data_IF_436588330858
#
_entry.id   IF_436588330858
#
_cell.length_a   1.000
_cell.length_b   1.000
_cell.length_c   1.000
_cell.angle_alpha   90.00
_cell.angle_beta   90.00
_cell.angle_gamma   90.00
#
_symmetry.space_group_name_H-M   'P 1'
#
loop_
_entity.id
_entity.type
_entity.pdbx_description
1 polymer ?
#
# COMPACT_ATOMS: atom_id res chain seq x y z
N UNK A 1 8.84 33.35 1.78
CA UNK A 1 8.72 32.35 2.47
C UNK A 1 8.19 31.32 1.80
N UNK A 2 8.92 30.92 0.88
CA UNK A 2 8.39 29.16 0.07
C UNK A 2 8.36 27.67 0.87
N UNK A 3 7.57 27.61 1.46
CA UNK A 3 7.78 26.72 2.37
C UNK A 3 7.85 25.00 1.78
N UNK A 4 9.05 24.30 1.27
CA UNK A 4 9.10 22.97 0.39
C UNK A 4 8.60 21.83 0.62
N UNK A 5 7.41 21.99 2.09
CA UNK A 5 6.48 20.84 2.20
C UNK A 5 5.28 20.73 1.82
N UNK A 6 4.97 21.73 0.70
CA UNK A 6 3.68 22.45 0.29
C UNK A 6 3.49 20.85 -1.06
N UNK A 7 4.52 21.07 -1.99
CA UNK A 7 4.48 20.12 -2.79
C UNK A 7 4.06 18.80 -2.64
N UNK A 8 4.67 18.14 -1.51
CA UNK A 8 4.95 16.93 -0.73
C UNK A 8 3.52 16.89 0.04
N UNK A 9 2.77 17.63 0.55
CA UNK A 9 1.42 17.35 1.09
C UNK A 9 0.30 17.30 0.07
N UNK A 10 0.48 18.26 -0.38
CA UNK A 10 -0.36 18.53 -2.23
C UNK A 10 -0.27 16.89 -3.12
N UNK A 11 0.94 15.96 -2.89
CA UNK A 11 1.23 15.00 -3.36
C UNK A 11 0.44 13.74 -3.01
N UNK A 12 0.29 14.05 -1.49
CA UNK A 12 0.25 12.95 -0.60
C UNK A 12 -1.78 13.27 -0.37
N UNK A 13 -2.03 14.50 -0.56
CA UNK A 13 -3.83 14.59 -0.57
C UNK A 13 -4.23 14.30 -2.59
N UNK A 14 -3.55 14.20 -2.74
CA UNK A 14 -4.09 14.03 -4.42
C UNK A 14 -3.78 12.38 -4.68
N UNK A 15 -2.94 11.44 -3.96
CA UNK A 15 -2.70 9.68 -3.67
C UNK A 15 -4.15 9.72 -3.36
N UNK A 16 -4.52 10.31 -1.98
CA UNK A 16 -5.46 9.83 -1.18
C UNK A 16 -6.79 9.93 -2.42
N UNK A 17 -7.08 11.15 -2.89
CA UNK A 17 -8.29 11.12 -3.96
C UNK A 17 -8.50 10.59 -4.89
N UNK A 18 -7.34 10.04 -5.67
CA UNK A 18 -6.99 9.30 -6.95
C UNK A 18 -7.26 7.64 -6.31
N UNK A 19 -6.71 6.93 -5.12
CA UNK A 19 -6.96 5.95 -3.95
C UNK A 19 -8.67 6.29 -3.96
N UNK A 20 -9.55 6.75 -3.49
CA UNK A 20 -11.07 6.59 -3.43
C UNK A 20 -11.35 6.64 -4.81
N UNK A 21 -11.38 7.46 -5.75
CA UNK A 21 -11.80 7.19 -6.81
C UNK A 21 -11.48 5.59 -7.52
N UNK A 22 -10.18 5.44 -7.51
CA UNK A 22 -10.19 3.96 -8.03
C UNK A 22 -11.17 2.70 -7.45
N UNK A 23 -11.19 3.07 -6.38
CA UNK A 23 -12.49 2.51 -5.06
C UNK A 23 -13.81 2.53 -5.69
N UNK A 24 -14.09 3.04 -6.30
CA UNK A 24 -15.69 3.95 -6.51
C UNK A 24 -15.65 3.64 -8.20
N UNK A 25 -14.69 3.08 -9.01
CA UNK A 25 -13.96 3.18 -10.41
C UNK A 25 -14.79 1.83 -10.37
N UNK A 26 -14.33 1.05 -9.65
CA UNK A 26 -14.24 -0.63 -9.40
C UNK A 26 -15.68 -1.13 -9.09
N UNK A 27 -16.16 -0.46 -8.48
CA UNK A 27 -17.18 -0.62 -7.36
C UNK A 27 -18.55 -0.49 -8.47
N UNK A 28 -18.16 0.51 -9.19
CA UNK A 28 -19.10 1.07 -10.20
C UNK A 28 -18.95 0.20 -11.61
N UNK A 29 -17.94 -0.56 -11.78
CA UNK A 29 -18.12 -1.41 -13.07
C UNK A 29 -18.03 -2.63 -12.62
N UNK A 30 -18.43 -3.37 -11.69
CA UNK A 30 -18.75 -4.35 -11.02
C UNK A 30 -18.81 -5.33 -11.88
N UNK A 31 -20.15 -5.30 -13.13
CA UNK A 31 -20.51 -6.12 -14.07
C UNK A 31 -19.11 -6.28 -15.56
N UNK A 32 -18.43 -5.86 -15.50
CA UNK A 32 -17.41 -5.84 -16.39
C UNK A 32 -16.20 -6.24 -15.88
N UNK A 33 -16.00 -5.94 -14.87
CA UNK A 33 -15.03 -7.44 -13.38
C UNK A 33 -15.32 -8.98 -13.54
N UNK A 34 -16.64 -8.73 -13.38
CA UNK A 34 -17.22 -10.08 -13.43
C UNK A 34 -16.96 -11.20 -14.24
N UNK A 35 -16.93 -10.71 -15.46
CA UNK A 35 -16.76 -10.83 -16.85
C UNK A 35 -15.01 -10.83 -17.14
N UNK A 36 -14.16 -10.61 -16.73
CA UNK A 36 -12.61 -10.04 -17.02
C UNK A 36 -12.06 -11.04 -15.98
N UNK A 37 -12.91 -11.59 -15.16
CA UNK A 37 -12.43 -12.12 -13.62
C UNK A 37 -12.47 -13.54 -13.61
N UNK A 38 -14.07 -13.69 -14.54
CA UNK A 38 -14.58 -15.06 -14.85
C UNK A 38 -15.39 -15.24 -13.44
N UNK A 39 -15.82 -14.66 -12.79
CA UNK A 39 -16.37 -14.79 -11.05
C UNK A 39 -17.43 -13.87 -11.18
N UNK A 40 -18.40 -14.56 -10.04
CA UNK A 40 -19.78 -14.28 -10.04
C UNK A 40 -19.48 -12.79 -8.92
N UNK A 41 -20.37 -11.83 -9.27
CA UNK A 41 -20.91 -10.41 -7.90
C UNK A 41 -20.59 -10.15 -6.91
N UNK A 42 -20.65 -11.94 -6.03
CA UNK A 42 -20.18 -12.26 -4.76
C UNK A 42 -18.30 -11.71 -4.97
N UNK A 43 -18.03 -12.70 -6.15
CA UNK A 43 -16.08 -13.06 -5.81
C UNK A 43 -16.12 -11.02 -5.68
N UNK A 44 -16.32 -10.82 -6.65
CA UNK A 44 -15.99 -8.62 -7.08
C UNK A 44 -16.34 -8.13 -5.60
N UNK A 45 -17.52 -8.59 -4.82
CA UNK A 45 -17.72 -7.26 -3.56
C UNK A 45 -17.02 -8.35 -2.86
N UNK A 46 -16.39 -9.25 -2.51
CA UNK A 46 -15.44 -9.42 -1.68
C UNK A 46 -13.90 -8.77 -1.76
N UNK A 47 -13.32 -8.95 -3.12
CA UNK A 47 -12.26 -7.57 -3.64
C UNK A 47 -11.99 -5.98 -2.70
N UNK A 48 -13.80 -5.93 -3.57
CA UNK A 48 -13.70 -4.00 -3.35
C UNK A 48 -14.11 -4.35 -1.27
N UNK A 49 -14.53 -5.07 -0.51
CA UNK A 49 -15.10 -5.40 0.77
C UNK A 49 -13.08 -5.66 1.29
N UNK A 50 -12.59 -6.02 0.92
CA UNK A 50 -10.86 -6.34 1.75
C UNK A 50 -10.24 -5.20 0.89
N UNK A 51 -10.20 -4.21 -0.03
CA UNK A 51 -9.91 -2.90 -0.23
C UNK A 51 -10.06 -2.32 0.66
N UNK A 52 -11.61 -1.70 1.10
CA UNK A 52 -12.02 -1.05 2.36
C UNK A 52 -11.62 -1.06 3.34
N UNK A 53 -11.56 -2.76 4.07
CA UNK A 53 -10.67 -3.29 5.03
C UNK A 53 -9.58 -3.02 5.25
N UNK A 54 -8.64 -3.09 4.09
CA UNK A 54 -7.38 -3.04 3.85
C UNK A 54 -6.44 -1.90 4.54
N UNK A 55 -7.83 -0.54 3.94
CA UNK A 55 -7.39 0.64 4.62
C UNK A 55 -7.77 0.94 6.24
N UNK A 56 -9.13 0.60 6.68
CA UNK A 56 -9.48 0.94 7.87
C UNK A 56 -8.51 -0.16 8.91
N UNK A 57 -7.92 -1.46 8.72
CA UNK A 57 -7.05 -2.06 8.85
C UNK A 57 -5.37 -1.25 9.76
N UNK A 58 -5.15 -0.72 8.20
CA UNK A 58 -3.78 0.70 8.55
C UNK A 58 -3.92 1.77 9.16
N UNK A 59 -5.39 2.47 9.21
CA UNK A 59 -5.74 3.20 10.18
C UNK A 59 -5.35 2.63 11.66
N UNK A 60 -6.27 1.43 12.04
CA UNK A 60 -5.98 1.08 13.26
C UNK A 60 -4.48 0.45 13.91
N UNK A 61 -4.06 -0.39 12.64
CA UNK A 61 -2.66 -1.46 13.03
C UNK A 61 -1.62 -0.35 12.54
N UNK A 62 -1.80 0.90 11.83
CA UNK A 62 -0.21 1.61 10.94
C UNK A 62 0.24 2.20 11.89
N UNK A 63 0.08 2.49 13.11
CA UNK A 63 0.29 2.69 14.54
C UNK A 63 1.37 1.72 15.22
N UNK A 64 0.87 0.94 15.31
CA UNK A 64 1.36 -0.26 16.05
C UNK A 64 2.38 -0.84 15.22
N UNK A 65 2.04 -0.95 13.84
CA UNK A 65 2.95 -1.79 12.23
C UNK A 65 4.60 -0.65 12.48
N UNK A 66 3.85 0.41 12.24
CA UNK A 66 5.34 1.52 12.16
C UNK A 66 6.09 1.26 13.05
N UNK A 67 5.59 1.04 14.83
CA UNK A 67 5.99 1.55 16.00
C UNK A 67 7.22 0.19 16.10
N UNK A 68 6.34 -0.83 15.52
CA UNK A 68 7.27 -2.83 15.90
C UNK A 68 7.96 -2.32 14.96
N UNK A 69 7.29 -2.15 13.48
CA UNK A 69 9.07 -1.82 12.48
C UNK A 69 10.29 -1.03 12.96
N UNK A 70 10.02 0.07 13.17
CA UNK A 70 10.97 0.33 14.24
C UNK A 70 10.93 0.25 15.96
N UNK A 71 11.29 -0.90 15.90
CA UNK A 71 11.41 -1.61 17.31
C UNK A 71 12.68 -2.21 17.26
N UNK A 72 13.94 -2.39 18.22
CA UNK A 72 15.03 -2.85 18.52
C UNK A 72 15.60 -4.33 18.22
N UNK A 73 14.61 -5.01 18.04
CA UNK A 73 14.83 -6.14 17.48
C UNK A 73 14.49 -6.53 16.28
N UNK A 74 14.09 -5.68 15.31
CA UNK A 74 13.59 -5.40 13.88
C UNK A 74 14.51 -4.72 13.42
N UNK A 75 15.10 -3.77 13.80
CA UNK A 75 16.16 -2.86 13.84
C UNK A 75 17.58 -3.33 13.11
N UNK A 76 18.27 -5.01 13.85
CA UNK A 76 19.20 -5.21 13.52
C UNK A 76 18.96 -6.57 12.46
N UNK A 77 17.50 -6.97 12.25
CA UNK A 77 17.19 -7.95 10.78
C UNK A 77 17.56 -7.46 9.48
N UNK A 78 16.51 -5.92 9.71
CA UNK A 78 16.91 -5.63 8.36
C UNK A 78 18.56 -5.36 8.28
N UNK A 79 19.16 -4.57 8.41
CA UNK A 79 20.68 -4.19 8.88
C UNK A 79 21.06 -5.22 8.17
N UNK A 80 21.14 -6.22 8.83
CA UNK A 80 21.58 -7.85 8.42
C UNK A 80 21.03 -8.03 6.77
N UNK A 81 20.15 -8.04 6.70
CA UNK A 81 19.62 -8.34 5.78
C UNK A 81 20.06 -7.38 4.25
N UNK A 82 20.03 -6.17 4.35
CA UNK A 82 20.94 -5.19 3.62
C UNK A 82 22.43 -5.20 3.35
N UNK A 83 23.03 -5.64 4.05
CA UNK A 83 24.40 -5.96 4.33
C UNK A 83 24.61 -7.07 3.36
N UNK A 84 23.84 -8.32 4.41
CA UNK A 84 23.65 -9.48 2.88
C UNK A 84 23.55 -9.14 1.35
N UNK A 85 22.37 -8.39 1.33
CA UNK A 85 22.06 -7.90 0.14
C UNK A 85 23.42 -7.45 -0.73
N UNK A 86 23.69 -6.23 -0.31
CA UNK A 86 24.88 -5.41 -0.54
C UNK A 86 26.06 -6.37 -1.38
N UNK A 87 26.47 -7.05 -0.45
CA UNK A 87 27.51 -7.97 -0.36
C UNK A 87 26.58 -9.18 -1.65
N UNK A 88 25.88 -9.26 -1.29
CA UNK A 88 25.62 -10.97 -2.40
C UNK A 88 25.50 -10.05 -4.17
N UNK A 89 25.65 -8.69 -4.80
CA UNK A 89 25.88 -8.58 -5.91
C UNK A 89 27.42 -8.92 -6.24
N UNK A 90 28.07 -9.79 -6.62
CA UNK A 90 28.86 -10.00 -7.56
C UNK A 90 29.34 -8.94 -8.88
N UNK A 91 29.85 -7.87 -8.39
CA UNK A 91 30.27 -6.92 -9.68
C UNK A 91 31.19 -8.09 -10.52
N UNK A 92 30.95 -9.07 -10.94
CA UNK A 92 31.56 -9.78 -12.23
C UNK A 92 31.79 -8.54 -13.04
N UNK A 93 33.19 -8.05 -13.06
CA UNK A 93 33.70 -7.98 -14.25
C UNK A 93 33.94 -9.33 -15.40
#
# INVERSE_FOLDING_TARGET
MKNPYYPTALGLYFNYLVHGMGVILMSLNMASLETLWQTNAAGVSIVISSLGIGRLSVLLFGRIIIRSLWSPPFYHARDVLLYGLLFWHPAHQ
#
